data_IF_335595159401
#
_entry.id   IF_335595159401
#
_cell.length_a   1.000
_cell.length_b   1.000
_cell.length_c   1.000
_cell.angle_alpha   90.00
_cell.angle_beta   90.00
_cell.angle_gamma   90.00
#
_symmetry.space_group_name_H-M   'P 1'
#
loop_
_entity.id
_entity.type
_entity.pdbx_description
1 polymer ?
#
# COMPACT_ATOMS: atom_id res chain seq x y z
N UNK A 1 -2.63 19.71 18.38
CA UNK A 1 -3.00 18.55 17.78
C UNK A 1 -4.08 18.64 16.71
N UNK A 2 -3.07 18.41 15.25
CA UNK A 2 -3.55 18.31 14.31
C UNK A 2 -3.89 16.82 14.04
N UNK A 3 -4.50 16.13 12.97
CA UNK A 3 -4.79 14.89 12.29
C UNK A 3 -4.89 14.77 11.13
N UNK A 4 -4.00 14.46 10.44
CA UNK A 4 -3.79 13.86 8.89
C UNK A 4 -4.26 12.81 8.82
N UNK A 5 -5.15 12.59 7.59
CA UNK A 5 -5.83 11.32 6.76
C UNK A 5 -5.56 11.08 5.80
N UNK A 6 -5.05 10.06 5.15
CA UNK A 6 -4.87 9.97 3.85
C UNK A 6 -5.50 8.12 3.21
N UNK A 7 -5.98 7.91 2.32
CA UNK A 7 -6.60 7.04 1.85
C UNK A 7 -6.27 6.91 0.00
N UNK A 8 -6.73 5.51 -0.01
CA UNK A 8 -6.42 4.94 -1.93
C UNK A 8 -5.17 5.74 -2.48
N UNK A 9 -4.09 5.21 -1.83
CA UNK A 9 -2.69 4.97 -2.28
C UNK A 9 -2.58 4.47 -3.85
N UNK A 10 -3.41 3.45 -3.55
CA UNK A 10 -3.11 2.64 -4.76
C UNK A 10 -1.99 2.46 -5.77
N UNK A 11 -1.09 1.88 -5.31
CA UNK A 11 0.64 1.74 -5.78
C UNK A 11 0.85 3.40 -6.56
N UNK A 12 0.46 4.14 -6.01
CA UNK A 12 0.54 5.79 -6.46
C UNK A 12 2.08 6.33 -5.79
N UNK A 13 2.86 5.28 -5.86
CA UNK A 13 4.51 5.94 -4.62
C UNK A 13 4.70 7.30 -5.16
N UNK A 14 4.74 8.15 -6.38
CA UNK A 14 5.40 9.24 -6.13
C UNK A 14 4.30 9.89 -5.36
N UNK A 15 3.28 10.30 -5.55
CA UNK A 15 2.06 11.29 -5.04
C UNK A 15 2.30 10.93 -3.10
N UNK A 16 2.20 9.74 -3.13
CA UNK A 16 2.41 9.58 -1.54
C UNK A 16 3.65 10.11 -0.84
N UNK A 17 4.89 9.81 -1.67
CA UNK A 17 6.18 10.50 -0.96
C UNK A 17 6.09 11.62 -1.12
N UNK A 18 5.48 12.53 -2.05
CA UNK A 18 5.23 13.53 -2.38
C UNK A 18 4.10 15.07 -0.91
N UNK A 19 3.20 13.65 -1.27
CA UNK A 19 2.50 14.24 0.26
C UNK A 19 3.08 14.10 1.64
N UNK A 20 4.18 13.35 2.06
CA UNK A 20 4.63 13.03 2.89
C UNK A 20 5.89 14.35 3.31
N UNK A 21 6.17 14.19 2.11
CA UNK A 21 7.32 15.87 2.07
C UNK A 21 6.71 16.97 2.17
N UNK A 22 5.38 17.37 2.05
CA UNK A 22 4.64 18.26 2.17
C UNK A 22 4.28 18.61 3.53
N UNK A 23 4.22 17.34 4.13
CA UNK A 23 3.80 17.19 5.83
C UNK A 23 4.99 17.75 6.33
N UNK A 24 6.26 17.97 5.78
CA UNK A 24 7.15 17.79 6.45
C UNK A 24 8.14 16.69 7.23
N UNK A 25 7.72 15.84 5.95
CA UNK A 25 8.51 14.77 6.29
C UNK A 25 8.01 14.43 8.04
N UNK A 26 6.36 14.44 8.13
CA UNK A 26 6.21 13.97 9.47
C UNK A 26 6.93 14.09 10.73
N UNK A 27 7.65 14.84 10.69
CA UNK A 27 8.21 15.56 11.79
C UNK A 27 7.73 15.95 13.07
N UNK A 28 6.12 16.43 13.24
CA UNK A 28 5.68 16.69 14.42
C UNK A 28 4.42 15.17 15.01
N UNK A 29 4.69 14.35 13.58
CA UNK A 29 3.68 13.44 14.08
C UNK A 29 4.88 11.96 14.84
N UNK A 30 6.22 11.99 13.89
CA UNK A 30 7.37 11.30 14.66
C UNK A 30 7.87 11.94 16.21
N UNK A 31 7.03 13.21 16.45
CA UNK A 31 7.50 13.48 17.78
C UNK A 31 6.64 13.56 19.06
N UNK A 32 4.96 12.99 18.30
CA UNK A 32 4.12 12.51 18.98
C UNK A 32 3.37 13.71 19.30
N UNK A 33 3.37 14.99 18.39
CA UNK A 33 2.23 16.17 18.28
C UNK A 33 1.45 16.00 17.82
N UNK A 34 1.28 15.56 16.65
CA UNK A 34 -0.10 15.25 15.73
C UNK A 34 -0.09 13.52 15.20
N UNK A 35 -1.24 13.56 14.91
CA UNK A 35 -1.37 12.11 14.11
C UNK A 35 -1.56 11.69 12.28
N UNK A 36 -1.36 10.86 12.08
CA UNK A 36 -1.11 10.42 10.90
C UNK A 36 -2.36 8.69 10.54
N UNK A 37 -3.39 9.06 10.07
CA UNK A 37 -3.94 7.85 9.66
C UNK A 37 -4.22 7.68 8.29
N UNK A 38 -3.83 6.72 7.93
CA UNK A 38 -3.68 5.54 6.36
C UNK A 38 -5.16 5.08 6.83
N UNK A 39 -6.01 4.92 5.79
CA UNK A 39 -7.75 4.84 5.79
C UNK A 39 -7.57 3.44 5.44
N UNK A 40 -6.36 2.61 4.28
CA UNK A 40 -6.71 1.49 3.63
C UNK A 40 -6.20 1.98 1.91
N UNK A 41 -6.45 0.86 1.15
CA UNK A 41 -6.24 0.78 -0.31
C UNK A 41 -4.81 1.39 -0.48
N UNK A 42 -3.62 0.69 -0.36
CA UNK A 42 -2.63 0.86 -0.73
C UNK A 42 -2.02 0.74 -1.69
N UNK A 43 -2.89 -0.78 -2.20
CA UNK A 43 -2.06 -1.56 -3.48
C UNK A 43 -3.07 -1.38 -4.49
N UNK A 44 -2.38 -1.98 -5.90
CA UNK A 44 -3.62 -2.14 -6.73
C UNK A 44 -3.32 -0.85 -7.75
N UNK A 45 -3.84 -1.18 -9.07
CA UNK A 45 -3.84 0.23 -9.88
C UNK A 45 -2.33 0.95 -10.30
N UNK A 46 -1.99 1.08 -9.94
CA UNK A 46 -0.24 1.58 -9.61
C UNK A 46 0.50 0.46 -9.86
N UNK A 47 1.63 0.94 -10.35
CA UNK A 47 2.59 -0.42 -10.33
C UNK A 47 3.88 -0.42 -9.05
N UNK A 48 3.50 0.46 -7.92
CA UNK A 48 4.50 0.51 -7.04
C UNK A 48 3.72 0.37 -5.65
N UNK A 49 2.90 -0.76 -6.01
CA UNK A 49 2.34 -1.28 -4.22
C UNK A 49 3.34 -1.98 -3.82
N UNK A 50 4.34 -3.15 -4.11
CA UNK A 50 5.00 -3.33 -3.26
C UNK A 50 6.05 -2.23 -2.31
N UNK A 51 6.16 -0.99 -2.90
CA UNK A 51 6.80 0.13 -2.64
C UNK A 51 6.70 1.02 -1.71
N UNK A 52 5.15 1.32 -2.11
CA UNK A 52 4.53 1.87 -1.07
C UNK A 52 3.93 0.98 0.15
N UNK A 53 3.74 -0.27 0.13
CA UNK A 53 3.51 -1.31 1.53
C UNK A 53 4.45 -1.14 2.68
N UNK A 54 5.79 -1.59 1.72
CA UNK A 54 7.13 -1.16 2.52
C UNK A 54 7.77 0.17 3.24
N UNK A 55 7.36 1.37 2.32
CA UNK A 55 7.51 2.34 3.23
C UNK A 55 6.79 2.91 4.46
N UNK A 56 5.41 2.60 3.62
CA UNK A 56 4.13 2.79 4.99
C UNK A 56 4.77 1.65 6.45
N UNK A 57 5.46 0.46 5.90
CA UNK A 57 5.78 -0.48 7.29
C UNK A 57 6.98 0.15 7.88
N UNK A 58 8.08 1.02 7.27
CA UNK A 58 8.71 1.37 7.70
C UNK A 58 8.90 3.11 8.32
N UNK A 59 7.80 3.75 8.00
CA UNK A 59 7.69 4.92 8.33
C UNK A 59 6.69 4.32 9.76
N UNK A 60 5.93 3.59 9.41
CA UNK A 60 5.20 3.29 10.77
C UNK A 60 5.74 2.56 12.14
N UNK A 61 7.22 1.68 11.52
CA UNK A 61 7.48 1.53 12.61
C UNK A 61 8.98 2.66 12.96
N UNK A 62 8.99 3.75 12.40
CA UNK A 62 9.82 4.63 13.03
C UNK A 62 9.17 6.12 13.73
N UNK A 63 7.76 5.87 13.43
CA UNK A 63 7.05 6.98 14.26
C UNK A 63 5.85 6.43 15.01
N UNK A 64 5.72 4.86 15.48
CA UNK A 64 5.00 3.90 16.32
C UNK A 64 3.97 4.22 16.01
N UNK A 65 2.76 3.21 16.52
CA UNK A 65 1.20 2.77 16.32
C UNK A 65 0.68 3.70 16.89
N UNK A 66 0.88 4.12 17.28
CA UNK A 66 -0.41 5.69 18.19
C UNK A 66 -0.12 6.49 17.81
N UNK A 67 1.25 6.97 17.01
CA UNK A 67 0.88 8.27 15.96
C UNK A 67 0.46 7.87 14.94
N UNK A 68 0.93 6.81 13.89
CA UNK A 68 0.67 6.57 12.83
C UNK A 68 0.12 5.25 12.31
N UNK A 69 -1.74 5.81 12.44
CA UNK A 69 -2.73 4.48 12.66
C UNK A 69 -2.74 3.91 10.89
N UNK A 70 -2.53 2.68 10.59
CA UNK A 70 -2.57 2.26 9.16
C UNK A 70 -3.82 1.09 9.47
N UNK A 71 -5.11 1.78 8.65
CA UNK A 71 -5.71 0.76 9.11
C UNK A 71 -5.90 0.11 7.56
N UNK A 72 -6.29 -1.51 7.24
CA UNK A 72 -6.95 -2.31 5.66
C UNK A 72 -7.50 -1.98 5.09
N UNK A 73 -7.43 -1.46 4.25
CA UNK A 73 -8.80 -1.13 3.03
C UNK A 73 -9.00 -2.26 2.62
N UNK A 74 -10.35 -2.68 1.39
CA UNK A 74 -10.81 -3.55 1.06
C UNK A 74 -9.74 -4.74 -0.12
N UNK A 75 -9.08 -3.27 -0.70
CA UNK A 75 -8.07 -3.92 -1.74
C UNK A 75 -7.08 -4.27 -1.20
N UNK A 76 -6.89 -4.09 -0.18
CA UNK A 76 -5.62 -5.06 0.55
C UNK A 76 -5.81 -6.27 1.25
N UNK A 77 -7.30 -5.85 1.97
CA UNK A 77 -7.79 -7.41 2.31
C UNK A 77 -7.62 -8.33 1.20
N UNK A 78 -8.46 -8.04 0.10
CA UNK A 78 -8.53 -8.97 -1.34
C UNK A 78 -7.24 -9.71 -1.48
N UNK A 79 -6.41 -8.97 -1.71
CA UNK A 79 -4.60 -9.32 -1.55
C UNK A 79 -4.45 -10.49 -0.61
N UNK A 80 -4.28 -10.01 0.68
CA UNK A 80 -4.42 -11.25 1.45
C UNK A 80 -5.31 -12.65 1.35
N UNK A 81 -6.64 -12.14 1.42
CA UNK A 81 -7.07 -13.34 1.11
C UNK A 81 -6.82 -14.37 -0.25
N UNK A 82 -6.35 -13.26 -1.51
CA UNK A 82 -5.46 -14.28 -2.60
C UNK A 82 -4.05 -14.73 -2.25
N UNK A 83 -3.37 -14.54 -1.17
CA UNK A 83 -2.70 -14.92 -0.99
C UNK A 83 -2.83 -16.53 0.10
N UNK A 84 -3.94 -16.31 0.72
CA UNK A 84 -4.11 -17.03 1.88
C UNK A 84 -5.10 -18.16 1.27
N UNK A 85 -5.70 -17.88 0.29
CA UNK A 85 -6.68 -19.28 -0.54
C UNK A 85 -6.40 -19.13 -1.61
N UNK A 86 -6.19 -20.84 -2.08
CA UNK A 86 -6.22 -20.86 -3.78
C UNK A 86 -7.01 -20.76 -4.48
N UNK A 87 -7.27 -19.38 -4.81
CA UNK A 87 -8.76 -19.07 -6.15
C UNK A 87 -7.62 -18.49 -7.03
N UNK A 88 -8.03 -19.34 -8.14
CA UNK A 88 -7.82 -18.90 -9.09
C UNK A 88 -8.67 -17.66 -10.17
N UNK A 89 -10.00 -17.47 -9.35
CA UNK A 89 -10.71 -16.28 -10.20
C UNK A 89 -10.83 -15.36 -9.64
N UNK A 90 -9.78 -14.56 -8.91
CA UNK A 90 -9.50 -13.41 -8.65
C UNK A 90 -8.42 -12.61 -9.85
N UNK A 91 -7.90 -13.17 -10.46
CA UNK A 91 -6.57 -12.70 -11.14
C UNK A 91 -7.74 -12.66 -12.60
N UNK A 92 -8.78 -12.77 -12.81
CA UNK A 92 -9.08 -12.32 -13.88
C UNK A 92 -9.92 -10.97 -13.52
N UNK A 93 -9.80 -10.86 -12.69
CA UNK A 93 -10.54 -9.17 -12.05
C UNK A 93 -9.77 -8.01 -12.25
N UNK A 94 -8.13 -8.56 -11.85
CA UNK A 94 -7.37 -7.95 -11.90
C UNK A 94 -6.62 -7.27 -13.13
N UNK A 95 -6.93 -6.15 -13.92
CA UNK A 95 -6.56 -5.41 -14.87
C UNK A 95 -5.11 -5.78 -14.82
N UNK A 96 -4.74 -6.30 -15.94
CA UNK A 96 -3.48 -6.61 -16.27
C UNK A 96 -2.24 -7.00 -15.10
N UNK A 97 -2.89 -7.89 -13.89
CA UNK A 97 -2.53 -8.26 -12.97
C UNK A 97 -1.64 -7.21 -12.10
N UNK A 98 -2.00 -5.83 -11.73
CA UNK A 98 -1.65 -4.62 -11.37
C UNK A 98 -1.28 -4.98 -9.99
N UNK A 99 -2.31 -5.47 -9.37
CA UNK A 99 -2.00 -5.84 -7.62
C UNK A 99 -0.93 -7.22 -7.36
N UNK A 100 -0.08 -8.04 -8.71
CA UNK A 100 0.63 -8.77 -8.10
C UNK A 100 2.21 -8.35 -8.38
N UNK A 101 1.99 -7.69 -9.64
CA UNK A 101 3.42 -7.87 -10.81
C UNK A 101 4.34 -7.15 -9.76
N UNK A 102 4.02 -5.77 -8.95
CA UNK A 102 5.03 -5.02 -8.44
C UNK A 102 5.68 -6.11 -7.24
N UNK A 103 5.51 -7.51 -6.30
CA UNK A 103 5.59 -8.59 -5.50
C UNK A 103 6.52 -9.51 -6.33
N UNK A 104 6.04 -9.54 -7.66
CA UNK A 104 7.20 -11.06 -8.20
C UNK A 104 8.17 -10.88 -9.34
N UNK A 105 8.28 -11.86 -9.56
CA UNK A 105 9.53 -11.08 -10.61
C UNK A 105 9.10 -10.54 -12.37
N UNK A 106 9.94 -10.74 -12.95
CA UNK A 106 9.41 -10.37 -14.62
C UNK A 106 9.12 -11.76 -14.91
N UNK A 107 10.01 -12.49 -15.07
CA UNK A 107 9.48 -13.94 -14.87
C UNK A 107 8.14 -14.48 -15.12
N UNK A 108 7.76 -14.39 -13.25
CA UNK A 108 6.70 -14.98 -12.93
C UNK A 108 5.76 -14.14 -13.26
N UNK A 109 5.77 -12.84 -13.60
CA UNK A 109 4.74 -12.09 -14.34
C UNK A 109 4.47 -13.37 -15.79
N UNK A 110 5.34 -13.20 -16.66
CA UNK A 110 5.32 -13.61 -17.71
C UNK A 110 4.44 -15.82 -17.64
N UNK A 111 4.90 -16.27 -16.35
CA UNK A 111 4.22 -17.16 -16.48
C UNK A 111 2.99 -17.59 -15.80
N UNK A 112 2.73 -16.15 -15.26
CA UNK A 112 0.92 -16.06 -14.89
C UNK A 112 0.55 -15.62 -15.87
N UNK A 113 0.84 -14.78 -16.83
CA UNK A 113 0.05 -14.22 -17.81
C UNK A 113 -0.33 -15.09 -19.15
N UNK A 114 0.41 -16.37 -19.22
CA UNK A 114 0.28 -17.38 -19.81
C UNK A 114 -0.75 -18.25 -19.22
N UNK A 115 -1.25 -18.42 -18.32
CA UNK A 115 -2.02 -19.52 -17.47
C UNK A 115 -3.37 -18.75 -17.09
N UNK A 116 -3.99 -17.30 -17.67
CA UNK A 116 -5.02 -16.64 -17.25
C UNK A 116 -5.48 -16.01 -18.65
#
# INVERSE_FOLDING_TARGET
MAIYAMSDIHGMYEPFIRRIKQLNNLESVKAGKDKLILLGDYIDIGNNSFKVLKTIYELQKEVGADNMIVLMGNHDKRFIDFLTNNFDDWISESENLCMVKSFISAQQTRELCYKV
#
